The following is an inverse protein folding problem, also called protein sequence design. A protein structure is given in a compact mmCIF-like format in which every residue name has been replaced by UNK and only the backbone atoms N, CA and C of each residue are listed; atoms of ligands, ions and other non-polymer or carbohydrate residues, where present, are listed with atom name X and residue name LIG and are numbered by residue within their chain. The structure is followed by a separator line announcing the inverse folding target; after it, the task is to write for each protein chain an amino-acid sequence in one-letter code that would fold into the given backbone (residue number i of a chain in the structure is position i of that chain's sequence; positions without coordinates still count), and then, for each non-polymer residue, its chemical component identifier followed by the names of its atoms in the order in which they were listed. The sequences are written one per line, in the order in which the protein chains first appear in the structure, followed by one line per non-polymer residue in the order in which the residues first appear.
data_IF_794101302811
#
_entry.id   IF_794101302811
#
_cell.length_a   1.000
_cell.length_b   1.000
_cell.length_c   1.000
_cell.angle_alpha   90.00
_cell.angle_beta   90.00
_cell.angle_gamma   90.00
#
_symmetry.space_group_name_H-M   'P 1'
#
loop_
_entity.id
_entity.type
_entity.pdbx_description
1 polymer ?
#
# COMPACT_ATOMS: atom_id res chain seq x y z
N UNK A 1 4.92 5.90 18.55
CA UNK A 1 4.97 5.61 17.19
C UNK A 1 4.20 5.02 16.53
N UNK A 2 3.40 5.95 15.69
CA UNK A 2 2.58 5.11 15.04
C UNK A 2 3.26 4.15 13.88
N UNK A 3 2.78 2.58 13.41
CA UNK A 3 3.31 2.54 12.25
C UNK A 3 2.20 1.53 11.45
N UNK A 4 2.54 2.60 10.26
CA UNK A 4 1.10 1.86 9.41
C UNK A 4 2.01 1.21 7.85
N UNK A 5 1.53 0.10 7.56
CA UNK A 5 1.67 -1.04 6.19
C UNK A 5 1.03 -0.20 5.14
N UNK A 6 1.99 -0.34 4.31
CA UNK A 6 0.61 0.30 2.72
C UNK A 6 -0.02 -1.30 2.55
N UNK A 7 -0.08 -1.97 3.05
CA UNK A 7 -0.65 -3.53 2.83
C UNK A 7 -1.57 -3.81 3.72
N UNK A 8 -1.45 -3.28 4.67
CA UNK A 8 -2.53 -2.81 6.10
C UNK A 8 -3.45 -1.86 5.60
N UNK A 9 -3.54 -0.94 5.47
CA UNK A 9 -4.06 0.29 4.69
C UNK A 9 -4.95 -0.22 3.22
N UNK A 10 -4.68 -0.58 2.53
CA UNK A 10 -5.08 -1.42 1.45
C UNK A 10 -6.71 -2.04 2.06
N UNK A 11 -6.16 -2.89 3.21
CA UNK A 11 -7.44 -4.35 3.62
C UNK A 11 -8.31 -3.15 4.32
N UNK A 12 -7.71 -2.95 5.03
CA UNK A 12 -8.62 -2.42 5.93
C UNK A 12 -8.63 -0.14 6.05
N UNK A 13 -9.03 0.00 4.51
CA UNK A 13 -8.81 0.75 4.67
C UNK A 13 -9.31 2.47 5.14
N UNK A 14 -10.80 1.89 6.28
CA UNK A 14 -11.05 2.97 7.18
C UNK A 14 -10.71 3.04 8.43
N UNK A 15 -9.48 1.52 8.59
CA UNK A 15 -9.15 1.58 10.15
C UNK A 15 -8.27 2.33 10.26
N UNK A 16 -7.32 2.63 8.87
CA UNK A 16 -5.56 2.83 9.45
C UNK A 16 -5.88 4.28 9.33
N UNK A 17 -6.68 4.98 7.88
CA UNK A 17 -6.77 6.50 8.80
C UNK A 17 -7.21 6.93 9.82
N UNK A 18 -8.37 6.71 10.13
CA UNK A 18 -8.88 6.90 11.42
C UNK A 18 -7.75 6.83 12.65
N UNK A 19 -6.54 5.94 12.57
CA UNK A 19 -5.86 5.77 13.68
C UNK A 19 -4.77 6.87 13.40
N UNK A 20 -4.13 6.95 12.09
CA UNK A 20 -3.31 8.20 11.45
C UNK A 20 -4.10 9.37 12.41
N UNK A 21 -5.71 10.05 11.63
CA UNK A 21 -6.27 11.36 12.15
C UNK A 21 -6.03 11.40 13.96
N UNK A 22 -6.15 10.11 14.53
CA UNK A 22 -6.21 10.29 16.02
C UNK A 22 -4.58 10.54 16.48
N UNK A 23 -3.89 9.71 15.54
CA UNK A 23 -2.66 9.72 15.93
C UNK A 23 -1.89 11.37 15.96
N UNK A 24 -2.32 12.24 15.00
CA UNK A 24 -1.76 13.38 14.76
C UNK A 24 -2.56 14.67 15.25
N UNK A 25 -4.08 14.17 15.97
CA UNK A 25 -4.61 15.39 16.62
C UNK A 25 -5.62 15.78 15.65
N UNK A 26 -5.96 15.49 14.58
CA UNK A 26 -6.87 15.29 12.94
C UNK A 26 -8.29 15.22 13.27
N UNK A 27 -9.52 15.55 12.87
CA UNK A 27 -10.46 14.87 12.91
C UNK A 27 -10.60 14.23 11.63
N UNK A 28 -11.65 13.22 11.73
CA UNK A 28 -11.47 12.25 10.51
C UNK A 28 -12.81 12.44 9.73
N UNK A 29 -12.91 12.76 8.30
CA UNK A 29 -13.36 12.33 7.41
C UNK A 29 -13.79 11.71 6.71
N UNK A 30 -15.39 11.06 5.95
CA UNK A 30 -15.45 9.93 5.27
C UNK A 30 -14.54 9.98 3.86
N UNK A 31 -14.83 10.95 3.35
CA UNK A 31 -14.07 11.63 2.28
C UNK A 31 -12.88 11.99 1.86
N UNK A 32 -12.10 11.33 3.52
CA UNK A 32 -10.60 11.25 2.72
C UNK A 32 -10.57 9.33 2.33
N UNK A 33 -11.69 9.41 2.54
CA UNK A 33 -11.77 7.53 2.01
C UNK A 33 -11.18 7.55 0.76
N UNK A 34 -10.67 6.69 -0.41
CA UNK A 34 -10.91 7.03 -1.90
C UNK A 34 -12.27 6.30 -2.19
N UNK A 35 -12.96 7.19 -2.90
CA UNK A 35 -14.20 6.99 -3.93
C UNK A 35 -14.34 7.57 -5.33
N UNK A 36 -15.32 6.95 -6.09
CA UNK A 36 -15.72 7.08 -7.55
C UNK A 36 -16.08 8.71 -7.63
N UNK A 37 -16.52 9.43 -7.25
CA UNK A 37 -16.56 10.77 -7.38
C UNK A 37 -15.10 11.46 -6.98
N UNK A 38 -13.97 10.93 -6.39
CA UNK A 38 -13.12 11.90 -6.58
C UNK A 38 -12.44 12.22 -7.66
N UNK A 39 -11.88 13.61 -7.56
CA UNK A 39 -10.74 14.15 -8.74
C UNK A 39 -9.86 14.10 -8.68
N UNK A 40 -8.87 12.73 -9.46
CA UNK A 40 -7.73 12.61 -9.39
C UNK A 40 -6.76 13.35 -10.46
N UNK A 41 -5.85 14.40 -9.60
CA UNK A 41 -5.20 16.04 -10.12
C UNK A 41 -4.29 15.30 -11.87
N UNK A 42 -4.39 16.19 -11.99
CA UNK A 42 -4.10 16.57 -13.89
C UNK A 42 -2.31 15.94 -13.63
N UNK A 43 -2.19 14.84 -14.32
CA UNK A 43 -0.75 14.26 -14.63
C UNK A 43 -0.24 13.12 -13.95
N UNK A 44 -1.43 12.88 -13.19
CA UNK A 44 -1.41 11.41 -12.41
C UNK A 44 -0.88 10.42 -12.99
N UNK A 45 -0.04 9.49 -13.10
CA UNK A 45 0.38 8.51 -13.84
C UNK A 45 -0.38 7.23 -13.68
N UNK A 46 -0.77 6.93 -12.49
CA UNK A 46 -1.13 5.83 -11.89
C UNK A 46 -2.97 6.21 -11.84
N UNK A 47 -3.93 6.63 -12.45
CA UNK A 47 -5.41 7.31 -11.45
C UNK A 47 -6.13 6.04 -11.35
N UNK A 48 -6.01 4.93 -11.85
CA UNK A 48 -6.67 3.52 -11.90
C UNK A 48 -6.56 2.88 -10.16
N UNK A 49 -5.22 3.51 -9.94
CA UNK A 49 -5.00 3.16 -7.76
C UNK A 49 -5.51 3.51 -7.22
N UNK A 50 -6.39 4.70 -7.27
CA UNK A 50 -6.83 5.35 -6.57
C UNK A 50 -8.09 4.47 -5.52
N UNK A 51 -9.02 4.38 -6.51
CA UNK A 51 -10.90 3.54 -6.02
C UNK A 51 -11.07 2.98 -7.85
N UNK A 52 -11.70 1.21 -7.36
CA UNK A 52 -11.51 1.16 -5.69
C UNK A 52 -9.93 0.65 -5.89
N UNK A 53 -9.65 0.24 -4.00
CA UNK A 53 -8.49 -0.26 -3.52
C UNK A 53 -8.56 -1.57 -3.73
N UNK A 54 -7.65 -1.95 -4.73
CA UNK A 54 -7.48 -3.75 -4.27
C UNK A 54 -5.86 -4.01 -4.05
N UNK A 55 -6.08 -4.83 -2.44
CA UNK A 55 -4.99 -5.42 -2.33
C UNK A 55 -4.50 -6.31 -3.30
N UNK A 56 -4.88 -6.96 -3.73
CA UNK A 56 -4.10 -7.58 -5.61
C UNK A 56 -3.40 -7.43 -6.49
N UNK A 57 -3.17 -5.93 -6.13
CA UNK A 57 -2.92 -5.34 -7.39
C UNK A 57 -1.09 -5.10 -7.60
N UNK A 58 -0.67 -5.38 -6.01
CA UNK A 58 0.98 -5.83 -5.95
C UNK A 58 1.14 -7.42 -6.43
N UNK A 59 0.45 -8.08 -6.77
CA UNK A 59 0.52 -9.07 -7.85
C UNK A 59 0.80 -9.53 -8.93
N UNK A 60 0.19 -8.25 -9.17
CA UNK A 60 0.53 -7.49 -10.77
C UNK A 60 2.33 -7.73 -11.25
N UNK A 61 2.85 -7.21 -10.53
CA UNK A 61 4.16 -7.21 -10.54
C UNK A 61 5.09 -8.29 -10.15
N UNK A 62 4.45 -9.03 -9.35
CA UNK A 62 5.05 -10.78 -9.46
C UNK A 62 4.49 -11.68 -10.40
N UNK A 63 3.50 -11.66 -10.75
CA UNK A 63 2.89 -12.20 -12.36
C UNK A 63 3.76 -12.17 -13.21
N UNK A 64 4.73 -10.60 -13.46
CA UNK A 64 5.40 -10.51 -14.55
C UNK A 64 6.65 -10.62 -14.45
N UNK A 65 7.23 -11.05 -13.04
CA UNK A 65 8.55 -11.05 -13.21
C UNK A 65 8.89 -12.66 -13.33
N UNK A 66 10.22 -12.59 -13.98
CA UNK A 66 10.80 -13.84 -14.08
C UNK A 66 11.42 -14.62 -12.96
N UNK A 67 11.59 -15.67 -12.78
CA UNK A 67 12.34 -16.54 -11.74
C UNK A 67 13.78 -15.80 -11.08
N UNK A 68 14.31 -15.38 -12.61
CA UNK A 68 15.76 -14.61 -12.36
C UNK A 68 15.24 -13.09 -11.52
N UNK A 69 14.43 -12.27 -11.66
CA UNK A 69 14.41 -11.27 -11.43
C UNK A 69 13.71 -11.31 -9.85
N UNK A 70 12.97 -12.47 -9.53
CA UNK A 70 12.07 -12.37 -8.11
C UNK A 70 13.55 -12.83 -7.32
N UNK A 71 14.58 -13.61 -7.98
CA UNK A 71 16.00 -14.21 -6.89
C UNK A 71 17.43 -13.12 -7.04
N UNK A 72 16.48 -12.30 -8.00
CA UNK A 72 17.37 -11.07 -7.72
C UNK A 72 16.82 -10.12 -6.32
N UNK A 73 15.79 -9.99 -6.71
CA UNK A 73 15.07 -9.22 -5.50
C UNK A 73 14.72 -9.91 -4.12
N UNK A 74 14.33 -10.39 -3.93
CA UNK A 74 15.19 -11.88 -2.90
C UNK A 74 16.32 -11.27 -2.01
N UNK A 75 17.09 -11.68 -3.12
CA UNK A 75 18.98 -11.35 -2.56
C UNK A 75 19.32 -9.70 -2.26
N UNK A 76 18.45 -9.48 -2.85
CA UNK A 76 18.49 -7.41 -2.73
C UNK A 76 17.92 -6.66 -1.58
N UNK A 77 16.73 -7.28 -1.43
CA UNK A 77 15.52 -6.62 -0.86
C UNK A 77 14.95 -7.65 0.59
N UNK A 78 15.32 -8.63 0.30
CA UNK A 78 15.29 -9.77 1.67
C UNK A 78 15.95 -9.78 2.98
N UNK A 79 16.79 -8.86 2.95
CA UNK A 79 18.00 -8.82 4.49
C UNK A 79 17.47 -7.59 4.72
N UNK A 80 16.91 -6.59 3.72
CA UNK A 80 16.33 -5.25 4.55
C UNK A 80 14.90 -5.74 4.76
N UNK A 81 14.15 -6.16 4.34
CA UNK A 81 12.59 -6.34 4.58
C UNK A 81 12.60 -7.20 6.04
N UNK A 82 13.48 -8.30 6.13
CA UNK A 82 13.77 -9.16 7.16
C UNK A 82 14.26 -7.99 8.29
N UNK A 83 14.95 -7.32 8.32
CA UNK A 83 14.95 -6.06 8.65
C UNK A 83 14.23 -5.04 9.72
N UNK A 84 13.41 -4.97 8.57
CA UNK A 84 12.01 -4.17 9.17
C UNK A 84 11.11 -5.10 9.47
N UNK A 85 11.14 -6.34 9.70
CA UNK A 85 10.15 -6.79 10.34
C UNK A 85 9.26 -7.52 9.19
N UNK A 86 9.52 -7.06 8.15
CA UNK A 86 8.26 -8.25 7.21
C UNK A 86 8.72 -9.33 6.66
N UNK A 87 7.61 -10.33 6.91
CA UNK A 87 7.78 -11.96 7.16
C UNK A 87 7.06 -12.07 5.68
N UNK A 88 7.83 -11.82 4.67
CA UNK A 88 7.48 -12.14 3.39
C UNK A 88 7.57 -13.30 3.18
N UNK A 89 6.90 -14.83 3.23
CA UNK A 89 7.56 -15.94 2.43
C UNK A 89 7.21 -15.90 0.99
N UNK A 90 8.45 -16.22 -0.02
CA UNK A 90 8.23 -16.09 -1.49
C UNK A 90 7.69 -17.27 -1.82
#
# INVERSE_FOLDING_TARGET
MLLVRFEDLLREPKRFPRQICEHVELEFYEDMLPAPHHKIPFGSRFRDRWYPLDPKRALHYIKKATPEELGIIERRCGPIAEGLGYDYKA
#
